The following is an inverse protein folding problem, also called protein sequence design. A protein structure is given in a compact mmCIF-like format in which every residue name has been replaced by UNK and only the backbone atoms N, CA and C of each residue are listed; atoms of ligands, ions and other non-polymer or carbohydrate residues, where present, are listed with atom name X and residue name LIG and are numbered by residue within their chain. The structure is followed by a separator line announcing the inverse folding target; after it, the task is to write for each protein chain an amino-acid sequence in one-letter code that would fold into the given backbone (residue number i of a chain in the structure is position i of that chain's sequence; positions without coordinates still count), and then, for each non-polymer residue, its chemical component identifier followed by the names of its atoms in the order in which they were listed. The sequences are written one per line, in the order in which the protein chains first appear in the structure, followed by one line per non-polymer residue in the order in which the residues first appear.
data_IF_572767281800
#
_entry.id   IF_572767281800
#
_cell.length_a   1.000
_cell.length_b   1.000
_cell.length_c   1.000
_cell.angle_alpha   90.00
_cell.angle_beta   90.00
_cell.angle_gamma   90.00
#
_symmetry.space_group_name_H-M   'P 1'
#
loop_
_entity.id
_entity.type
_entity.pdbx_description
1 polymer ?
#
# COMPACT_ATOMS: atom_id res chain seq x y z
N UNK A 1 9.27 -5.78 7.03
CA UNK A 1 8.36 -5.15 7.72
C UNK A 1 6.65 -5.38 6.83
N UNK A 2 5.59 -5.72 7.31
CA UNK A 2 4.76 -5.94 5.88
C UNK A 2 3.31 -5.57 6.87
N UNK A 3 2.59 -5.08 5.83
CA UNK A 3 1.05 -4.26 6.06
C UNK A 3 -0.08 -4.81 5.48
N UNK A 4 -0.99 -5.77 5.90
CA UNK A 4 -1.65 -6.42 5.21
C UNK A 4 -3.28 -5.56 5.72
N UNK A 5 -4.07 -5.24 4.96
CA UNK A 5 -5.68 -5.44 5.18
C UNK A 5 -6.58 -6.22 5.55
N UNK A 6 -6.98 -6.79 6.80
CA UNK A 6 -7.31 -7.75 7.14
C UNK A 6 -8.92 -8.28 6.47
N UNK A 7 -9.51 -7.41 6.15
CA UNK A 7 -10.82 -7.31 5.36
C UNK A 7 -10.87 -7.75 4.43
N UNK A 8 -10.02 -7.27 3.93
CA UNK A 8 -9.75 -7.32 2.03
C UNK A 8 -9.96 -8.94 1.72
N UNK A 9 -10.06 -10.00 2.30
CA UNK A 9 -10.67 -11.27 2.19
C UNK A 9 -12.16 -11.33 1.78
N UNK A 10 -12.65 -11.08 3.26
CA UNK A 10 -14.24 -11.26 3.38
C UNK A 10 -14.62 -10.07 1.81
N UNK A 11 -14.13 -9.12 1.77
CA UNK A 11 -14.72 -8.07 0.76
C UNK A 11 -14.26 -8.39 -0.50
N UNK A 12 -13.34 -8.80 -1.30
CA UNK A 12 -12.71 -9.81 -2.19
C UNK A 12 -11.33 -8.76 -2.38
N UNK A 13 -11.35 -7.78 -1.59
CA UNK A 13 -9.98 -6.90 -2.11
C UNK A 13 -8.88 -7.42 -1.30
N UNK A 14 -8.27 -7.79 -1.46
CA UNK A 14 -7.16 -8.22 -0.65
C UNK A 14 -5.42 -6.98 -0.88
N UNK A 15 -4.54 -6.68 0.42
CA UNK A 15 -3.94 -6.02 0.07
C UNK A 15 -2.74 -6.38 0.59
N UNK A 16 -1.46 -6.11 0.38
CA UNK A 16 -0.23 -6.95 0.87
C UNK A 16 0.94 -5.94 0.31
N UNK A 17 1.24 -5.70 1.44
CA UNK A 17 2.75 -4.36 1.08
C UNK A 17 3.92 -4.96 1.75
N UNK A 18 5.00 -4.84 0.88
CA UNK A 18 6.34 -5.25 2.24
C UNK A 18 7.29 -4.12 1.88
N UNK A 19 8.11 -3.93 2.99
CA UNK A 19 9.20 -2.99 3.43
C UNK A 19 10.27 -3.56 3.34
N UNK A 20 11.56 -3.09 2.73
CA UNK A 20 12.99 -3.24 3.39
C UNK A 20 13.06 -2.47 4.47
N UNK A 21 13.34 -3.22 5.58
CA UNK A 21 13.72 -2.78 7.04
C UNK A 21 14.87 -1.69 6.78
N UNK A 22 16.04 -2.03 6.33
CA UNK A 22 17.24 -1.40 5.85
C UNK A 22 16.80 -0.38 5.13
N UNK A 23 15.97 -0.10 4.83
CA UNK A 23 15.61 1.39 4.19
C UNK A 23 14.76 2.36 5.06
N UNK A 24 13.80 1.28 5.49
CA UNK A 24 12.82 1.79 6.60
C UNK A 24 13.49 2.45 8.16
N UNK A 25 14.23 1.69 8.31
CA UNK A 25 15.21 1.95 9.62
C UNK A 25 16.52 2.16 9.81
N UNK A 26 16.85 3.32 10.64
CA UNK A 26 18.42 3.31 10.83
C UNK A 26 18.85 2.58 11.84
N UNK A 27 17.96 1.91 12.81
CA UNK A 27 17.97 1.35 14.17
C UNK A 27 17.03 0.56 13.98
N UNK A 28 17.01 -0.88 14.40
CA UNK A 28 16.23 -2.01 14.30
C UNK A 28 16.41 -2.66 15.48
N UNK A 29 15.59 -3.18 16.33
CA UNK A 29 15.52 -4.34 17.43
C UNK A 29 14.30 -4.76 17.65
N UNK A 30 14.57 -6.06 17.23
CA UNK A 30 13.17 -6.95 17.70
C UNK A 30 13.47 -8.09 17.78
N UNK A 31 12.87 -8.52 18.61
CA UNK A 31 12.95 -9.69 19.58
C UNK A 31 11.61 -10.53 20.13
N UNK A 32 11.26 -11.65 19.51
CA UNK A 32 10.32 -12.50 20.13
C UNK A 32 10.13 -13.86 20.33
N UNK A 33 9.76 -14.51 21.16
CA UNK A 33 9.41 -15.84 21.35
C UNK A 33 9.02 -17.02 20.10
N UNK A 34 8.30 -16.20 19.20
CA UNK A 34 7.77 -16.71 17.78
C UNK A 34 8.74 -16.24 16.63
N UNK A 35 10.30 -16.86 16.46
CA UNK A 35 11.43 -16.80 15.10
C UNK A 35 11.11 -15.07 14.87
N UNK A 36 11.34 -14.18 16.18
CA UNK A 36 11.56 -12.87 15.88
C UNK A 36 10.50 -12.04 15.00
N UNK A 37 9.41 -13.18 15.08
CA UNK A 37 8.22 -12.03 14.26
C UNK A 37 7.33 -11.34 15.27
N UNK A 38 6.45 -10.35 15.46
CA UNK A 38 5.56 -10.09 16.12
C UNK A 38 4.65 -9.24 15.08
N UNK A 39 3.25 -9.77 14.97
CA UNK A 39 2.28 -9.68 14.13
C UNK A 39 1.36 -8.80 15.09
N UNK A 40 0.82 -7.59 14.68
CA UNK A 40 0.29 -5.67 15.49
C UNK A 40 -1.05 -6.26 14.41
N UNK A 41 -1.92 -5.75 14.94
CA UNK A 41 -3.44 -5.15 14.27
C UNK A 41 -3.66 -3.95 14.71
N UNK A 42 -3.77 -3.24 14.13
CA UNK A 42 -4.28 -1.55 14.71
C UNK A 42 -5.52 -0.69 13.73
N UNK A 43 -6.05 0.25 14.27
CA UNK A 43 -6.74 0.91 13.18
C UNK A 43 -6.27 2.02 12.59
N UNK A 44 -6.44 1.65 11.35
CA UNK A 44 -5.83 2.22 10.21
C UNK A 44 -5.76 3.78 10.11
N UNK A 45 -7.14 4.06 10.73
CA UNK A 45 -6.98 5.76 10.95
C UNK A 45 -5.97 6.32 11.96
N UNK A 46 -5.68 5.69 12.79
CA UNK A 46 -4.98 5.84 13.64
C UNK A 46 -3.28 6.31 13.51
N UNK A 47 -2.88 5.09 12.52
CA UNK A 47 -2.01 4.96 12.02
C UNK A 47 -1.44 6.30 10.79
N UNK A 48 -2.57 6.29 9.90
CA UNK A 48 -2.51 6.87 9.36
C UNK A 48 -1.94 8.61 9.83
N UNK A 49 -2.43 9.00 10.60
CA UNK A 49 -2.81 9.88 11.38
C UNK A 49 -1.46 10.54 12.44
N UNK A 50 -1.15 9.48 12.84
CA UNK A 50 0.10 9.19 13.48
C UNK A 50 1.37 9.36 12.58
N UNK A 51 1.13 9.28 11.18
CA UNK A 51 2.29 9.01 9.99
C UNK A 51 2.11 10.23 9.68
N UNK A 52 0.91 11.11 9.61
CA UNK A 52 0.84 12.42 8.55
C UNK A 52 1.44 13.23 10.07
N UNK A 53 1.10 13.63 11.21
CA UNK A 53 1.96 13.97 12.34
C UNK A 53 3.38 14.24 12.47
N UNK A 54 3.64 12.59 12.49
CA UNK A 54 5.39 12.97 12.24
C UNK A 54 6.32 12.98 10.66
N UNK A 55 5.28 13.35 10.05
CA UNK A 55 6.13 13.22 8.42
C UNK A 55 7.07 14.41 8.08
N UNK A 56 6.94 15.48 8.95
CA UNK A 56 7.99 16.45 8.82
C UNK A 56 9.04 16.61 9.87
N UNK A 57 9.14 15.31 10.47
CA UNK A 57 10.10 15.48 11.95
C UNK A 57 11.39 14.96 11.06
N UNK A 58 12.28 15.54 11.72
CA UNK A 58 13.51 14.77 11.33
C UNK A 58 13.87 12.83 11.39
N UNK A 59 13.44 12.76 12.79
CA UNK A 59 13.43 11.59 13.52
C UNK A 59 12.42 11.14 14.91
N UNK A 60 11.92 9.89 13.97
CA UNK A 60 10.58 9.17 14.74
C UNK A 60 11.04 8.04 15.20
N UNK A 61 10.84 7.94 16.38
CA UNK A 61 11.00 6.29 16.94
C UNK A 61 9.66 5.96 17.36
N UNK A 62 9.57 4.31 16.85
CA UNK A 62 8.93 3.57 16.92
C UNK A 62 8.69 2.67 17.97
N UNK A 63 7.96 2.40 19.27
CA UNK A 63 8.01 1.02 20.22
C UNK A 63 6.90 0.84 20.60
N UNK A 64 6.87 -0.61 20.49
CA UNK A 64 6.12 -1.40 21.06
C UNK A 64 5.68 -1.50 22.29
N UNK A 65 4.71 -1.32 22.97
CA UNK A 65 5.08 -1.09 25.15
C UNK A 65 3.85 -1.23 25.68
N UNK A 66 3.73 -1.36 26.67
CA UNK A 66 2.43 -1.98 27.51
C UNK A 66 2.25 -0.54 27.65
N UNK A 67 0.49 -0.08 27.60
CA UNK A 67 -0.16 0.99 27.66
C UNK A 67 -0.07 1.41 29.00
N UNK A 68 -0.71 2.60 29.50
CA UNK A 68 -0.99 2.63 31.05
C UNK A 68 -2.34 1.77 31.41
N UNK A 69 -3.17 1.42 30.63
CA UNK A 69 -4.40 0.73 30.85
C UNK A 69 -3.10 -1.02 30.89
N UNK A 70 -2.48 -1.16 30.74
CA UNK A 70 -1.91 -2.36 30.68
C UNK A 70 -2.70 -3.28 29.13
N UNK A 71 -2.85 -2.51 28.37
CA UNK A 71 -3.23 -3.03 26.85
C UNK A 71 -1.90 -2.51 25.63
N UNK A 72 -1.44 -3.48 24.88
CA UNK A 72 -0.54 -3.01 23.89
C UNK A 72 -0.32 -1.88 23.17
N UNK A 73 0.29 -1.09 23.01
CA UNK A 73 0.44 0.24 22.16
C UNK A 73 1.78 0.48 21.21
N UNK A 74 1.68 0.69 20.13
CA UNK A 74 2.36 1.29 19.32
C UNK A 74 2.78 2.70 19.61
N UNK A 75 3.98 3.02 19.77
CA UNK A 75 4.56 4.54 20.56
C UNK A 75 5.08 4.80 19.80
N UNK A 76 5.11 6.38 19.57
CA UNK A 76 5.96 7.08 18.66
C UNK A 76 6.34 8.56 19.05
N UNK A 77 7.69 8.47 19.47
CA UNK A 77 8.29 9.85 19.24
C UNK A 77 8.96 10.35 18.81
N UNK A 78 8.86 11.76 18.67
CA UNK A 78 9.52 12.54 17.19
C UNK A 78 9.17 14.31 17.36
N UNK A 79 10.11 14.64 17.16
CA UNK A 79 10.55 16.16 17.53
C UNK A 79 10.21 16.86 16.01
N UNK A 80 9.20 18.11 16.24
CA UNK A 80 8.47 18.96 15.34
C UNK A 80 9.03 20.37 14.80
N UNK A 81 9.68 20.88 14.08
CA UNK A 81 11.17 21.82 13.41
C UNK A 81 9.79 22.67 13.68
N UNK A 82 10.25 23.73 14.19
CA UNK A 82 8.84 24.49 14.74
C UNK A 82 9.81 25.58 15.20
N UNK A 83 10.51 27.75 15.24
CA UNK A 83 10.68 28.00 15.48
C UNK A 83 10.03 27.88 17.29
N UNK A 84 11.23 28.13 18.52
CA UNK A 84 10.72 28.33 20.08
C UNK A 84 10.71 26.97 20.52
N UNK A 85 11.99 25.98 20.46
CA UNK A 85 11.98 24.91 21.22
C UNK A 85 11.39 23.73 20.93
N UNK A 86 12.70 22.54 20.69
CA UNK A 86 12.24 21.39 20.53
C UNK A 86 10.85 20.64 20.63
N UNK A 87 9.48 20.76 20.27
CA UNK A 87 8.31 20.34 20.53
C UNK A 87 8.55 18.77 20.75
N UNK A 88 9.12 17.92 21.39
CA UNK A 88 9.37 16.56 21.52
C UNK A 88 7.52 16.41 21.44
N UNK A 89 6.90 15.39 20.74
CA UNK A 89 5.52 14.98 20.45
C UNK A 89 5.51 13.52 20.96
N UNK A 90 4.87 13.00 22.18
CA UNK A 90 4.48 11.69 21.86
C UNK A 90 3.16 11.00 21.72
N UNK A 91 3.03 10.23 20.78
CA UNK A 91 1.46 9.72 20.41
C UNK A 91 1.51 8.14 20.08
N UNK A 92 0.51 7.62 21.03
CA UNK A 92 -0.13 6.24 21.11
C UNK A 92 -0.72 6.21 19.93
N UNK A 93 -1.15 4.38 19.49
CA UNK A 93 -1.87 3.73 18.97
C UNK A 93 -2.04 2.24 19.21
N UNK A 94 -3.10 2.46 20.00
CA UNK A 94 -3.53 0.89 20.67
C UNK A 94 -3.48 -0.16 19.42
N UNK A 95 -3.09 -1.26 19.77
CA UNK A 95 -2.88 -2.06 19.03
C UNK A 95 -3.14 -3.43 19.37
N UNK A 96 -3.66 -4.34 18.94
CA UNK A 96 -3.70 -5.79 19.44
C UNK A 96 -2.55 -6.58 19.01
N UNK A 97 -1.88 -7.32 19.62
CA UNK A 97 -1.04 -8.54 19.29
C UNK A 97 -1.51 -9.94 18.86
N UNK A 98 -1.27 -10.11 17.64
CA UNK A 98 -1.99 -11.29 17.39
C UNK A 98 -1.61 -12.63 17.66
N UNK A 99 -2.09 -13.44 18.30
CA UNK A 99 -1.49 -14.96 18.49
C UNK A 99 -0.93 -15.37 17.72
N UNK A 100 -0.28 -16.78 17.48
CA UNK A 100 0.55 -17.57 16.42
C UNK A 100 -0.47 -18.05 15.93
N UNK A 101 -1.49 -18.42 16.41
CA UNK A 101 -2.62 -19.46 15.93
C UNK A 101 -3.58 -18.64 14.48
N UNK A 102 -3.39 -16.94 14.95
CA UNK A 102 -4.30 -16.23 14.11
C UNK A 102 -3.67 -15.72 13.00
N UNK A 103 -2.20 -15.63 13.57
CA UNK A 103 -0.99 -14.61 12.54
C UNK A 103 -0.98 -16.13 11.59
N UNK A 104 -1.10 -17.54 11.95
CA UNK A 104 -0.35 -18.36 11.21
C UNK A 104 -1.58 -18.37 9.44
N UNK A 105 -2.27 -17.92 10.06
CA UNK A 105 -3.75 -17.70 8.98
C UNK A 105 -3.40 -16.43 7.80
N UNK A 106 -2.83 -15.59 8.63
CA UNK A 106 -2.64 -14.41 7.59
C UNK A 106 -1.18 -14.61 6.53
N UNK A 107 -1.27 -15.15 5.36
CA UNK A 107 -0.18 -14.83 4.63
C UNK A 107 -0.31 -14.51 3.46
N UNK A 108 0.86 -13.93 2.94
CA UNK A 108 0.90 -13.31 1.84
C UNK A 108 0.31 -14.25 0.69
N UNK A 109 -0.62 -13.43 -0.42
CA UNK A 109 -1.35 -14.28 -1.45
C UNK A 109 -0.62 -14.31 -2.65
N UNK A 110 -0.86 -15.86 -2.81
CA UNK A 110 -0.10 -16.49 -4.24
C UNK A 110 -0.39 -15.73 -5.29
N UNK A 111 0.74 -15.04 -5.58
CA UNK A 111 0.83 -14.31 -6.81
C UNK A 111 0.84 -15.29 -7.66
N UNK A 112 -0.46 -15.71 -8.61
CA UNK A 112 -0.13 -16.77 -9.89
C UNK A 112 1.16 -16.05 -11.14
N UNK A 113 1.55 -16.38 -12.24
CA UNK A 113 2.22 -15.78 -12.86
C UNK A 113 1.04 -15.07 -14.23
N UNK A 114 1.01 -14.19 -14.23
CA UNK A 114 -0.04 -13.42 -15.10
C UNK A 114 -0.10 -13.91 -16.63
N UNK A 115 -1.18 -14.11 -17.17
CA UNK A 115 -1.07 -14.29 -18.73
C UNK A 115 -0.94 -13.09 -19.37
N UNK A 116 -1.04 -12.01 -18.82
CA UNK A 116 -0.59 -10.60 -19.73
C UNK A 116 -0.35 -9.79 -18.69
N UNK A 117 0.89 -8.87 -18.92
CA UNK A 117 1.72 -7.85 -17.95
C UNK A 117 1.25 -6.42 -18.91
N UNK A 118 0.95 -5.48 -18.78
CA UNK A 118 0.42 -4.31 -18.89
C UNK A 118 1.07 -2.97 -18.04
N UNK A 119 1.96 -2.37 -18.64
CA UNK A 119 2.23 -1.18 -18.04
C UNK A 119 1.08 -0.21 -17.63
N UNK A 120 0.84 0.17 -16.72
CA UNK A 120 -0.07 1.32 -16.18
C UNK A 120 0.54 2.91 -16.82
N UNK A 121 -0.39 3.53 -16.89
CA UNK A 121 0.00 4.74 -17.47
C UNK A 121 0.68 5.43 -16.19
N UNK A 122 1.98 6.65 -16.84
CA UNK A 122 2.36 7.09 -15.50
C UNK A 122 1.87 7.67 -14.78
N UNK A 123 0.35 8.16 -14.55
CA UNK A 123 -0.22 9.11 -14.21
C UNK A 123 -1.47 8.55 -13.70
N UNK A 124 -1.49 7.71 -12.36
CA UNK A 124 -2.24 7.45 -11.77
C UNK A 124 -4.30 8.20 -11.76
N UNK A 125 -3.61 9.34 -11.03
CA UNK A 125 -4.05 10.47 -11.28
C UNK A 125 -5.52 10.55 -12.34
N UNK A 126 -4.84 10.13 -13.66
CA UNK A 126 -5.69 10.46 -14.94
C UNK A 126 -6.58 9.43 -14.76
N UNK A 127 -5.90 7.73 -14.39
CA UNK A 127 -6.95 7.32 -14.47
C UNK A 127 -8.23 7.33 -13.13
N UNK A 128 -7.55 7.53 -12.16
CA UNK A 128 -8.48 7.61 -10.87
C UNK A 128 -9.75 8.89 -11.58
N UNK A 129 -9.53 9.97 -12.07
CA UNK A 129 -10.14 10.91 -12.33
C UNK A 129 -11.08 10.66 -13.67
N UNK A 130 -10.73 9.81 -14.31
CA UNK A 130 -11.84 8.93 -15.63
C UNK A 130 -12.91 8.15 -14.66
N UNK A 131 -12.17 7.49 -13.73
CA UNK A 131 -12.85 6.61 -12.81
C UNK A 131 -13.98 7.24 -12.07
N UNK A 132 -13.60 8.53 -11.32
CA UNK A 132 -14.55 9.18 -10.70
C UNK A 132 -15.87 9.98 -11.23
N UNK A 133 -15.71 10.05 -12.40
CA UNK A 133 -16.37 10.75 -13.67
C UNK A 133 -17.47 9.59 -13.81
N UNK A 134 -16.81 8.58 -14.34
CA UNK A 134 -17.93 7.02 -14.66
C UNK A 134 -18.70 6.93 -13.38
N UNK A 135 -18.24 6.95 -12.05
CA UNK A 135 -19.01 6.79 -11.24
C UNK A 135 -20.14 7.99 -10.27
N UNK A 136 -19.29 9.60 -11.39
CA UNK A 136 -20.28 10.45 -10.62
C UNK A 136 -21.86 10.31 -12.29
N UNK A 137 -21.53 9.47 -13.34
CA UNK A 137 -22.46 9.51 -13.94
C UNK A 137 -23.84 8.30 -13.81
N UNK A 138 -22.92 7.66 -12.77
CA UNK A 138 -23.70 6.35 -12.12
C UNK A 138 -23.15 4.87 -12.43
N UNK A 139 -22.37 4.75 -12.94
CA UNK A 139 -21.52 3.84 -13.45
C UNK A 139 -20.82 2.74 -11.90
N UNK A 140 -22.21 1.44 -11.99
CA UNK A 140 -21.35 0.84 -11.19
C UNK A 140 -20.28 -0.32 -10.85
N UNK A 141 -20.71 -0.68 -12.25
CA UNK A 141 -19.41 -1.47 -13.03
C UNK A 141 -18.40 -0.80 -13.78
N UNK A 142 -17.08 -1.10 -14.34
CA UNK A 142 -16.14 -0.67 -15.25
C UNK A 142 -15.69 -2.20 -15.09
N UNK A 143 -15.65 -2.17 -16.75
CA UNK A 143 -15.03 -3.24 -17.44
C UNK A 143 -13.66 -2.74 -17.67
N UNK A 144 -12.72 -3.50 -17.54
CA UNK A 144 -11.27 -3.20 -17.56
C UNK A 144 -10.78 -4.15 -18.77
N UNK A 145 -10.29 -3.63 -20.13
CA UNK A 145 -9.97 -4.30 -21.13
C UNK A 145 -8.36 -3.17 -21.84
N UNK A 146 -7.69 -4.49 -21.92
CA UNK A 146 -5.89 -4.27 -21.73
C UNK A 146 -5.56 -5.42 -22.88
N UNK A 147 -4.23 -4.91 -23.83
CA UNK A 147 -3.98 -5.51 -25.38
C UNK A 147 -2.40 -4.72 -24.87
N UNK A 148 -1.68 -5.75 -25.93
CA UNK A 148 -0.28 -5.50 -26.27
C UNK A 148 0.04 -5.84 -27.85
N UNK A 149 -0.08 -4.68 -28.52
CA UNK A 149 0.03 -4.96 -30.04
C UNK A 149 1.61 -4.98 -30.60
N UNK A 150 1.74 -6.09 -30.45
CA UNK A 150 2.93 -6.11 -31.21
C UNK A 150 3.22 -5.29 -32.83
N UNK A 151 3.25 -4.16 -33.24
CA UNK A 151 3.53 -3.72 -34.08
C UNK A 151 4.38 -4.04 -35.21
N UNK A 152 4.32 -4.86 -36.13
CA UNK A 152 5.34 -4.99 -37.22
C UNK A 152 5.52 -3.75 -38.60
N UNK A 153 7.04 -3.31 -38.01
CA UNK A 153 7.23 -2.10 -38.87
C UNK A 153 7.44 -2.67 -40.03
N UNK A 154 6.04 -2.74 -40.76
CA UNK A 154 6.12 -2.93 -42.08
C UNK A 154 7.65 -1.41 -42.99
N UNK A 155 8.52 -2.32 -43.20
CA UNK A 155 10.10 -1.67 -43.55
C UNK A 155 9.95 -0.45 -44.45
N UNK A 156 10.78 0.32 -44.18
CA UNK A 156 11.33 1.24 -45.33
C UNK A 156 13.01 1.64 -45.15
N UNK A 157 13.79 0.99 -45.25
CA UNK A 157 15.65 1.64 -45.32
C UNK A 157 15.71 1.95 -43.88
N UNK A 158 16.85 0.85 -43.46
CA UNK A 158 18.26 1.21 -43.17
C UNK A 158 18.31 2.20 -41.80
N UNK A 159 17.93 1.69 -40.49
CA UNK A 159 18.84 2.39 -39.30
C UNK A 159 17.90 2.08 -38.46
N UNK A 160 18.40 0.92 -37.16
CA UNK A 160 17.55 0.93 -36.13
C UNK A 160 16.46 0.47 -36.33
N UNK A 161 16.14 -0.74 -36.11
CA UNK A 161 15.17 -1.15 -35.82
C UNK A 161 14.81 -1.46 -34.62
N UNK A 162 13.77 -0.28 -33.88
CA UNK A 162 13.42 -0.55 -32.46
C UNK A 162 11.92 -0.76 -32.70
N UNK A 163 11.71 -2.16 -32.20
CA UNK A 163 10.11 -2.86 -32.20
C UNK A 163 9.26 -2.34 -31.22
N UNK A 164 8.48 -1.41 -31.63
CA UNK A 164 7.79 -0.36 -30.61
C UNK A 164 6.58 -1.50 -30.34
N UNK A 165 6.38 -2.16 -29.56
CA UNK A 165 5.00 -2.63 -28.66
C UNK A 165 3.93 -1.67 -28.19
N UNK A 166 3.28 -1.48 -28.50
CA UNK A 166 1.89 -0.81 -28.19
C UNK A 166 1.43 -1.73 -26.97
N UNK A 167 0.86 -1.11 -25.78
CA UNK A 167 -0.03 -1.35 -24.69
C UNK A 167 -0.87 -0.37 -24.58
N UNK A 168 -2.17 -1.10 -24.55
CA UNK A 168 -3.29 -0.02 -24.45
C UNK A 168 -4.09 -0.58 -23.27
N UNK A 169 -4.83 0.31 -22.49
CA UNK A 169 -6.03 -0.01 -21.55
C UNK A 169 -7.32 0.89 -21.98
N UNK A 170 -8.57 0.18 -21.91
CA UNK A 170 -9.67 0.58 -22.14
C UNK A 170 -10.28 0.57 -20.97
N UNK A 171 -11.21 1.44 -20.55
CA UNK A 171 -12.14 1.18 -19.92
C UNK A 171 -13.75 1.83 -20.50
N UNK A 172 -14.56 0.77 -19.95
CA UNK A 172 -15.83 0.79 -20.63
C UNK A 172 -16.35 0.50 -19.24
N UNK A 173 -18.07 1.55 -18.95
CA UNK A 173 -18.60 1.55 -18.07
C UNK A 173 -20.15 0.98 -18.79
N UNK A 174 -20.52 -0.15 -17.60
CA UNK A 174 -21.54 -0.74 -18.34
C UNK A 174 -22.79 -0.31 -17.81
N UNK A 175 -23.42 0.61 -18.03
CA UNK A 175 -24.76 0.94 -17.83
C UNK A 175 -25.96 0.17 -18.22
N UNK A 176 -26.40 -0.36 -17.69
CA UNK A 176 -28.05 -0.89 -17.80
C UNK A 176 -28.92 0.32 -17.89
N UNK A 177 -29.50 0.82 -18.90
CA UNK A 177 -30.11 2.03 -18.97
C UNK A 177 -31.48 1.06 -18.78
N UNK A 178 -32.01 1.52 -17.82
CA UNK A 178 -33.29 1.37 -17.34
C UNK A 178 -34.04 2.52 -17.53
#
# INVERSE_FOLDING_TARGET
FALCHRGGADEGSQTWSHFQISRLFREYRLESKRQNKIDLEAPLANLVHVFHSCASSDRTTLRLANGRDGRPILGFEFSLTGNVADHKVEQEVPVRVIPEQEADLICEPALPEPEYQIELPPSLQRLKNVLEKMKAVGAQHVVVEAAQEKSMANGVTAGSLTSISRAWMRLTAEAELV
#
